data_IF_562622948895
#
_entry.id   IF_562622948895
#
_cell.length_a   1.000
_cell.length_b   1.000
_cell.length_c   1.000
_cell.angle_alpha   90.00
_cell.angle_beta   90.00
_cell.angle_gamma   90.00
#
_symmetry.space_group_name_H-M   'P 1'
#
loop_
_entity.id
_entity.type
_entity.pdbx_description
1 polymer ?
#
# COMPACT_ATOMS: atom_id res chain seq x y z
N UNK A 1 -8.74 9.76 6.42
CA UNK A 1 -8.73 9.61 7.87
C UNK A 1 -9.45 8.39 8.56
N UNK A 2 -9.35 7.52 8.95
CA UNK A 2 -10.25 6.45 9.89
C UNK A 2 -10.77 7.01 11.26
N UNK A 3 -11.97 6.91 11.90
CA UNK A 3 -11.96 7.42 13.19
C UNK A 3 -12.22 6.03 14.11
N UNK A 4 -11.78 5.91 15.23
CA UNK A 4 -11.41 4.95 16.37
C UNK A 4 -12.77 3.86 16.03
N UNK A 5 -13.54 4.37 15.81
CA UNK A 5 -15.18 3.19 15.94
C UNK A 5 -14.67 2.41 14.08
N UNK A 6 -14.32 3.27 13.78
CA UNK A 6 -13.84 2.55 12.05
C UNK A 6 -12.90 1.69 12.09
N UNK A 7 -11.71 1.67 13.13
CA UNK A 7 -10.77 1.03 13.17
C UNK A 7 -11.03 -0.72 13.86
N UNK A 8 -12.41 -0.34 14.76
CA UNK A 8 -12.95 -1.38 15.90
C UNK A 8 -13.54 -2.13 14.97
N UNK A 9 -14.91 -1.73 14.29
CA UNK A 9 -15.28 -2.55 13.12
C UNK A 9 -14.63 -3.17 12.11
N UNK A 10 -13.81 -2.49 11.45
CA UNK A 10 -12.68 -3.25 10.57
C UNK A 10 -12.17 -4.49 11.65
N UNK A 11 -11.66 -4.31 12.88
CA UNK A 11 -10.71 -5.53 13.46
C UNK A 11 -11.90 -7.00 13.41
N UNK A 12 -13.13 -6.30 14.25
CA UNK A 12 -14.37 -6.99 14.16
C UNK A 12 -14.22 -8.02 13.12
N UNK A 13 -14.50 -7.58 12.05
CA UNK A 13 -14.70 -8.02 11.12
C UNK A 13 -13.77 -9.04 10.45
N UNK A 14 -12.11 -8.46 10.59
CA UNK A 14 -11.21 -9.27 10.28
C UNK A 14 -11.52 -10.43 10.95
N UNK A 15 -11.67 -10.37 12.43
CA UNK A 15 -11.56 -11.65 13.27
C UNK A 15 -12.74 -12.42 13.06
N UNK A 16 -13.78 -12.23 12.64
CA UNK A 16 -15.47 -13.09 12.30
C UNK A 16 -14.81 -13.68 10.75
N UNK A 17 -13.97 -13.18 10.00
CA UNK A 17 -13.53 -13.76 8.58
C UNK A 17 -12.13 -14.55 8.96
N UNK A 18 -11.63 -14.69 10.14
CA UNK A 18 -10.49 -15.64 10.27
C UNK A 18 -9.13 -14.88 10.09
N UNK A 19 -9.20 -13.75 9.90
CA UNK A 19 -7.60 -13.21 9.75
C UNK A 19 -6.93 -12.99 10.82
N UNK A 20 -5.36 -13.63 10.30
CA UNK A 20 -4.69 -13.56 11.22
C UNK A 20 -4.03 -11.82 11.76
N UNK A 21 -3.63 -11.45 10.38
CA UNK A 21 -3.16 -10.62 10.74
C UNK A 21 -3.74 -9.09 9.50
N UNK A 22 -3.74 -7.91 9.82
CA UNK A 22 -4.50 -7.05 8.59
C UNK A 22 -3.76 -6.02 9.49
N UNK A 23 -3.60 -4.84 7.92
CA UNK A 23 -2.99 -4.12 8.16
C UNK A 23 -4.48 -2.94 7.49
N UNK A 24 -4.63 -1.57 7.61
CA UNK A 24 -5.37 -0.22 7.92
C UNK A 24 -4.09 0.63 7.41
N UNK A 25 -4.41 1.04 5.68
CA UNK A 25 -3.24 1.78 5.31
C UNK A 25 -4.07 3.63 4.63
N UNK A 26 -3.74 4.52 5.73
CA UNK A 26 -4.23 5.88 4.85
C UNK A 26 -3.42 5.66 3.80
N UNK A 27 -3.88 7.15 2.99
CA UNK A 27 -3.21 7.56 1.78
C UNK A 27 -2.28 8.90 2.61
N UNK A 28 -0.89 8.33 2.62
CA UNK A 28 0.15 9.42 3.39
C UNK A 28 0.27 9.66 4.77
N UNK A 29 -1.00 8.88 5.93
CA UNK A 29 -0.28 9.23 7.11
C UNK A 29 -0.85 8.05 8.11
N UNK A 30 -0.10 8.34 8.84
CA UNK A 30 0.12 6.81 10.36
C UNK A 30 -0.79 7.68 11.36
N UNK A 31 -1.57 8.39 11.23
CA UNK A 31 -2.50 9.17 12.35
C UNK A 31 -3.61 8.32 13.18
N UNK A 32 -3.73 7.77 12.08
CA UNK A 32 -4.95 6.89 12.69
C UNK A 32 -4.22 5.20 13.98
N UNK A 33 -3.10 5.14 13.46
CA UNK A 33 -2.06 4.12 14.05
C UNK A 33 -1.68 4.32 15.66
N UNK A 34 -1.41 5.68 15.45
CA UNK A 34 -0.81 6.63 16.77
C UNK A 34 -1.51 6.43 17.89
N UNK A 35 -3.00 6.23 17.54
CA UNK A 35 -4.19 6.42 18.32
C UNK A 35 -4.28 5.11 18.84
N UNK A 36 -4.43 3.79 17.83
CA UNK A 36 -5.23 2.69 17.90
C UNK A 36 -4.55 1.46 17.72
N UNK A 37 -4.58 0.40 18.74
CA UNK A 37 -3.41 -0.92 18.42
C UNK A 37 -4.28 -2.01 18.71
N UNK A 38 -4.28 -3.13 18.08
CA UNK A 38 -4.68 -4.46 18.01
C UNK A 38 -3.78 -5.42 17.77
N UNK A 39 -3.75 -6.52 18.10
CA UNK A 39 -2.44 -7.37 18.37
C UNK A 39 -2.79 -8.30 16.86
N UNK A 40 -3.87 -8.04 15.88
CA UNK A 40 -3.62 -8.42 14.68
C UNK A 40 -3.72 -7.63 13.80
N UNK A 41 -3.79 -5.97 14.63
CA UNK A 41 -3.33 -4.89 13.35
C UNK A 41 -2.06 -4.77 13.07
N UNK A 42 -1.39 -4.78 11.64
CA UNK A 42 -0.17 -4.23 11.82
C UNK A 42 -0.31 -2.81 11.27
N UNK A 43 0.49 -2.07 11.75
CA UNK A 43 1.13 -0.67 11.25
C UNK A 43 1.21 0.10 9.41
N UNK A 44 0.40 0.47 9.39
CA UNK A 44 0.44 0.57 7.29
C UNK A 44 0.41 1.72 7.32
N UNK A 45 0.54 2.37 6.25
CA UNK A 45 0.52 3.78 4.95
C UNK A 45 0.67 3.41 3.52
N UNK A 46 -0.17 4.27 3.02
CA UNK A 46 0.03 4.03 1.47
C UNK A 46 0.35 5.40 0.75
N UNK A 47 1.60 5.23 0.19
CA UNK A 47 2.37 5.76 -0.43
C UNK A 47 1.83 6.32 -1.66
N UNK A 48 1.43 7.30 -2.39
CA UNK A 48 1.35 8.04 -3.87
C UNK A 48 2.61 8.69 -3.96
N UNK A 49 2.96 7.72 -5.14
CA UNK A 49 4.36 8.28 -5.54
C UNK A 49 4.71 7.99 -7.27
N UNK A 50 5.46 8.48 -7.84
CA UNK A 50 5.90 8.19 -9.48
C UNK A 50 7.19 7.69 -9.40
N UNK A 51 7.45 6.41 -10.02
CA UNK A 51 9.02 5.87 -10.05
C UNK A 51 9.11 5.85 -12.19
N UNK A 52 10.00 6.62 -12.56
CA UNK A 52 10.02 6.89 -13.96
C UNK A 52 8.39 7.80 -14.02
N UNK A 53 8.01 7.20 -15.32
CA UNK A 53 6.75 7.43 -15.79
C UNK A 53 5.56 7.18 -15.39
N UNK A 54 5.66 5.97 -14.34
CA UNK A 54 4.31 4.96 -13.47
C UNK A 54 3.98 5.91 -12.11
N UNK A 55 2.48 6.28 -12.48
CA UNK A 55 2.34 6.68 -11.23
C UNK A 55 2.10 5.68 -10.68
N UNK A 56 1.90 5.19 -9.27
CA UNK A 56 1.91 3.74 -8.38
C UNK A 56 1.66 4.65 -6.67
N UNK A 57 0.95 3.54 -6.03
CA UNK A 57 1.26 2.95 -5.12
C UNK A 57 2.04 2.22 -3.93
N UNK A 58 2.39 2.75 -2.95
CA UNK A 58 3.44 1.88 -2.36
C UNK A 58 3.19 1.75 -0.87
N UNK A 59 2.10 0.60 -0.46
CA UNK A 59 2.30 0.21 0.65
C UNK A 59 3.83 -0.04 1.67
N UNK A 60 3.53 0.84 3.18
CA UNK A 60 4.37 0.44 3.97
C UNK A 60 3.59 -0.19 5.33
N UNK A 61 4.14 -2.16 5.04
CA UNK A 61 3.46 -2.47 6.64
C UNK A 61 4.67 -2.56 7.69
N UNK A 62 3.84 -2.80 8.84
CA UNK A 62 4.76 -2.93 10.59
C UNK A 62 6.03 -2.11 10.46
N UNK A 63 5.45 -0.67 10.06
CA UNK A 63 6.66 0.20 10.19
C UNK A 63 6.02 0.56 11.59
N UNK A 64 7.44 1.39 12.32
CA UNK A 64 7.07 2.28 13.73
C UNK A 64 6.59 3.74 13.13
N UNK A 65 5.58 4.02 13.60
CA UNK A 65 5.07 5.26 13.14
C UNK A 65 5.24 6.39 14.41
N UNK A 66 6.20 6.11 15.05
CA UNK A 66 6.99 7.01 15.58
C UNK A 66 8.41 7.38 15.58
N UNK A 67 8.78 6.93 13.95
CA UNK A 67 10.06 6.89 13.80
C UNK A 67 9.92 7.94 12.78
N UNK A 68 10.92 9.02 13.17
CA UNK A 68 10.87 10.55 12.41
C UNK A 68 11.33 10.61 11.04
N UNK A 69 12.12 8.87 10.25
CA UNK A 69 12.64 9.20 9.16
C UNK A 69 11.55 9.16 8.35
N UNK A 70 10.12 8.72 8.24
CA UNK A 70 8.92 8.69 7.67
C UNK A 70 8.08 10.05 7.42
N UNK A 71 8.51 10.87 8.26
CA UNK A 71 7.83 12.44 8.97
C UNK A 71 7.76 13.57 7.66
N UNK A 72 8.81 12.97 6.67
CA UNK A 72 9.30 13.64 4.99
C UNK A 72 8.06 13.15 4.32
N UNK A 73 7.55 12.05 4.36
CA UNK A 73 6.87 11.43 3.16
C UNK A 73 5.19 11.68 3.94
N UNK A 74 5.13 12.09 5.01
CA UNK A 74 3.47 12.66 5.02
C UNK A 74 2.96 13.51 4.55
N UNK A 75 1.83 13.47 4.71
CA UNK A 75 0.82 14.47 4.28
C UNK A 75 0.89 16.06 5.22
N UNK A 76 1.29 17.04 5.03
CA UNK A 76 0.71 17.84 5.61
C UNK A 76 -0.28 18.98 5.83
N UNK A 77 -1.32 18.18 4.90
CA UNK A 77 -3.10 19.31 4.82
C UNK A 77 -3.77 17.87 4.52
N UNK A 78 -4.80 17.93 4.49
CA UNK A 78 -5.85 16.97 4.92
C UNK A 78 -6.30 16.25 3.18
N UNK A 79 -6.07 17.44 2.71
CA UNK A 79 -5.76 17.18 1.15
C UNK A 79 -5.37 16.50 0.31
N UNK A 80 -4.21 16.23 0.89
CA UNK A 80 -2.79 15.21 0.89
C UNK A 80 -3.39 13.83 0.56
N UNK A 81 -4.35 13.40 1.95
CA UNK A 81 -4.82 12.13 1.98
C UNK A 81 -6.06 12.10 1.33
N UNK A 82 -7.10 12.77 1.31
CA UNK A 82 -8.39 12.79 0.89
C UNK A 82 -8.79 12.87 -0.86
N UNK A 83 -7.81 13.94 -0.98
CA UNK A 83 -7.88 14.33 -2.58
C UNK A 83 -7.46 13.47 -4.41
N UNK A 84 -7.48 12.80 -4.48
CA UNK A 84 -7.22 12.13 -5.57
C UNK A 84 -5.99 13.10 -6.49
N UNK A 85 -6.75 13.87 -6.75
CA UNK A 85 -5.96 14.74 -7.95
C UNK A 85 -4.79 15.55 -7.42
N UNK A 86 -4.71 15.80 -5.91
CA UNK A 86 -3.17 16.46 -5.30
C UNK A 86 -2.20 15.65 -5.68
N UNK A 87 -3.20 13.61 -5.15
CA UNK A 87 -1.98 13.20 -4.45
C UNK A 87 -1.13 12.92 -5.74
N UNK A 88 -1.57 12.63 -7.08
CA UNK A 88 -0.73 12.30 -8.11
C UNK A 88 0.31 13.70 -8.73
N UNK A 89 0.04 14.50 -7.66
CA UNK A 89 1.00 15.36 -7.78
C UNK A 89 2.32 15.38 -6.49
N UNK A 90 1.95 14.16 -6.01
CA UNK A 90 3.28 13.45 -4.96
C UNK A 90 4.54 13.29 -5.91
N UNK A 91 5.49 13.91 -5.51
CA UNK A 91 6.93 13.75 -6.27
C UNK A 91 7.80 12.92 -4.52
N UNK A 92 8.10 12.01 -4.75
CA UNK A 92 9.02 10.72 -3.81
C UNK A 92 9.97 10.08 -4.33
N UNK A 93 10.97 10.88 -3.41
CA UNK A 93 12.58 9.12 -4.02
C UNK A 93 12.33 8.26 -3.52
N UNK A 94 11.66 7.00 -4.06
CA UNK A 94 11.17 6.38 -4.34
C UNK A 94 11.97 5.09 -3.75
N UNK A 95 13.32 5.31 -4.23
CA UNK A 95 14.53 4.30 -3.16
C UNK A 95 14.85 4.59 -2.51
N UNK A 96 14.62 6.34 -2.02
CA UNK A 96 15.06 6.65 -0.89
C UNK A 96 13.65 6.09 0.34
N UNK A 97 12.11 6.05 -0.01
CA UNK A 97 11.58 5.94 0.85
C UNK A 97 11.21 4.26 0.71
N UNK A 98 11.82 3.36 0.32
CA UNK A 98 11.79 2.45 0.34
C UNK A 98 12.94 2.23 1.41
N UNK A 99 14.23 2.28 1.28
CA UNK A 99 15.26 2.45 2.56
C UNK A 99 15.10 3.09 3.90
N UNK A 100 14.33 4.12 3.80
CA UNK A 100 13.83 4.87 5.32
C UNK A 100 12.63 3.60 5.82
N UNK A 101 11.74 3.24 5.06
CA UNK A 101 10.76 2.27 5.33
C UNK A 101 11.39 1.01 6.02
N UNK A 102 12.55 0.38 5.39
CA UNK A 102 13.33 -0.56 6.21
C UNK A 102 14.07 -0.47 7.60
N UNK A 103 14.34 1.30 7.39
CA UNK A 103 14.68 1.98 8.80
C UNK A 103 13.49 2.19 9.71
N UNK A 104 12.60 1.65 9.17
CA UNK A 104 11.11 2.19 10.41
C UNK A 104 10.89 1.06 10.56
N UNK A 105 11.71 -0.35 10.00
CA UNK A 105 11.35 -1.68 10.63
C UNK A 105 10.43 -2.25 9.86
N UNK A 106 9.54 -1.74 8.85
CA UNK A 106 8.96 -2.01 7.87
C UNK A 106 9.12 -2.44 6.74
N UNK A 107 8.40 -3.40 5.89
CA UNK A 107 8.68 -3.39 4.82
C UNK A 107 7.81 -2.93 3.33
N UNK A 108 8.41 -3.14 2.44
CA UNK A 108 7.74 -2.02 1.00
C UNK A 108 6.73 -3.15 0.06
N UNK A 109 5.61 -2.83 -0.03
CA UNK A 109 5.04 -3.69 -1.36
C UNK A 109 4.23 -2.72 -2.14
N UNK A 110 4.55 -3.23 -3.38
CA UNK A 110 3.75 -2.40 -4.37
C UNK A 110 2.41 -2.82 -4.90
N UNK A 111 1.21 -1.97 -4.68
CA UNK A 111 -0.03 -2.02 -3.98
C UNK A 111 -0.63 -2.67 -5.98
N UNK A 112 -1.71 -2.94 -5.82
CA UNK A 112 -2.21 -3.27 -6.89
C UNK A 112 -1.74 -3.06 -8.20
N UNK A 113 -0.45 -4.01 -8.61
CA UNK A 113 0.59 -3.62 -9.69
C UNK A 113 -0.50 -3.58 -10.88
N UNK A 114 -1.07 -4.71 -11.30
CA UNK A 114 -2.26 -4.78 -12.40
C UNK A 114 -2.72 -3.34 -12.94
N UNK A 115 -3.08 -2.61 -11.47
CA UNK A 115 -3.63 -0.89 -11.89
C UNK A 115 -2.36 0.28 -12.42
N UNK A 116 -0.97 0.02 -12.06
CA UNK A 116 -0.48 0.24 -12.94
C UNK A 116 -0.18 0.54 -14.38
N UNK A 117 0.02 2.16 -14.97
CA UNK A 117 -0.28 1.69 -16.76
C UNK A 117 1.93 1.70 -16.48
N UNK A 118 1.92 0.61 -16.12
CA UNK A 118 3.28 0.43 -16.84
C UNK A 118 3.24 -0.74 -17.79
N UNK A 119 3.99 -0.38 -19.55
CA UNK A 119 3.86 -0.88 -20.00
C UNK A 119 4.50 -2.54 -20.36
N UNK A 120 5.30 -2.58 -19.46
CA UNK A 120 6.14 -4.34 -18.65
C UNK A 120 6.15 -3.89 -17.43
N UNK A 121 5.05 -5.08 -16.76
CA UNK A 121 5.37 -4.65 -15.57
C UNK A 121 6.31 -5.27 -15.08
N UNK A 122 6.31 -6.56 -15.48
CA UNK A 122 8.06 -7.28 -15.24
C UNK A 122 9.01 -6.54 -14.75
N UNK A 123 9.51 -6.10 -15.86
CA UNK A 123 10.50 -5.34 -16.36
C UNK A 123 10.64 -3.92 -14.74
N UNK A 124 9.04 -3.04 -14.80
CA UNK A 124 9.10 -2.20 -13.66
C UNK A 124 8.81 -3.04 -12.61
N UNK A 125 8.13 -4.35 -12.31
CA UNK A 125 8.78 -5.02 -10.82
C UNK A 125 10.27 -4.85 -10.57
N UNK A 126 10.93 -5.40 -11.71
CA UNK A 126 12.30 -5.72 -11.17
C UNK A 126 13.03 -4.56 -11.05
N UNK A 127 12.89 -2.96 -11.45
CA UNK A 127 13.54 -2.19 -11.12
C UNK A 127 13.04 -1.73 -9.73
N UNK A 128 11.70 -1.94 -9.10
CA UNK A 128 11.50 -1.83 -7.99
C UNK A 128 12.24 -2.75 -7.04
N UNK A 129 12.57 -4.15 -7.43
CA UNK A 129 13.39 -4.62 -6.65
C UNK A 129 14.94 -4.62 -6.27
N UNK A 130 15.53 -4.37 -7.26
CA UNK A 130 17.03 -3.65 -7.62
C UNK A 130 16.88 -2.62 -6.72
N UNK A 131 15.85 -1.33 -6.33
CA UNK A 131 15.72 -0.84 -5.38
C UNK A 131 14.91 -1.39 -3.62
N UNK A 132 14.82 -2.30 -3.57
CA UNK A 132 14.59 -2.76 -2.51
C UNK A 132 12.90 -3.59 -1.98
N UNK A 133 12.73 -3.12 -2.53
CA UNK A 133 10.92 -4.15 -2.88
C UNK A 133 11.04 -5.00 -2.07
N UNK A 134 9.82 -5.54 -1.67
CA UNK A 134 10.02 -6.85 -1.01
C UNK A 134 8.72 -7.62 -1.23
N UNK A 135 7.76 -7.16 -1.61
CA UNK A 135 6.56 -7.94 -1.79
C UNK A 135 5.42 -6.95 -3.03
N UNK A 136 4.54 -7.56 -3.46
CA UNK A 136 3.60 -6.98 -4.40
C UNK A 136 1.96 -7.65 -3.71
N UNK A 137 1.01 -7.13 -4.03
CA UNK A 137 -0.35 -7.00 -3.61
C UNK A 137 -0.84 -7.82 -5.07
N UNK A 138 -1.24 -9.41 -4.68
CA UNK A 138 -1.42 -10.29 -5.81
C UNK A 138 -2.87 -10.21 -5.37
N UNK A 139 -3.48 -10.51 -4.72
CA UNK A 139 -4.87 -10.45 -4.34
C UNK A 139 -5.81 -9.03 -3.89
N UNK A 140 -6.37 -8.77 -5.48
CA UNK A 140 -6.72 -7.70 -5.25
C UNK A 140 -8.22 -7.45 -6.16
N UNK A 141 -9.56 -7.19 -5.23
CA UNK A 141 -10.80 -7.13 -6.19
C UNK A 141 -10.48 -6.11 -8.17
N UNK A 142 -9.57 -6.51 -8.74
CA UNK A 142 -9.39 -5.75 -9.81
C UNK A 142 -10.39 -5.97 -10.84
N UNK A 143 -11.37 -6.12 -10.84
CA UNK A 143 -12.56 -6.35 -11.46
C UNK A 143 -13.15 -4.98 -11.24
N UNK A 144 -13.46 -4.69 -9.88
CA UNK A 144 -14.22 -3.34 -9.62
C UNK A 144 -13.61 -2.24 -10.01
N UNK A 145 -12.26 -2.22 -10.30
CA UNK A 145 -11.33 -0.81 -10.81
C UNK A 145 -10.87 -0.71 -11.82
N UNK A 146 -11.36 -1.61 -12.65
CA UNK A 146 -10.92 -1.53 -14.41
C UNK A 146 -12.23 -2.00 -15.05
N UNK A 147 -13.08 -1.56 -15.77
CA UNK A 147 -14.25 -1.86 -16.77
C UNK A 147 -13.64 -1.89 -17.96
N UNK A 148 -12.43 -1.22 -18.71
CA UNK A 148 -12.52 -0.34 -19.80
C UNK A 148 -11.06 -0.29 -20.71
N UNK A 149 -9.82 -0.69 -19.61
CA UNK A 149 -8.70 -1.26 -20.67
C UNK A 149 -7.45 -1.72 -19.17
N UNK A 150 -7.19 -2.80 -19.58
CA UNK A 150 -6.54 -3.87 -18.43
C UNK A 150 -5.48 -3.94 -19.18
N UNK A 151 -4.59 -3.51 -18.87
CA UNK A 151 -3.39 -3.74 -19.35
C UNK A 151 -2.03 -4.60 -18.66
N UNK A 152 -2.77 -5.81 -17.55
CA UNK A 152 -2.34 -6.81 -16.60
C UNK A 152 -3.55 -7.18 -16.14
N UNK A 153 -3.54 -8.80 -15.78
CA UNK A 153 -3.79 -9.48 -14.93
C UNK A 153 -3.47 -9.85 -13.76
N UNK A 154 -4.71 -10.22 -12.61
CA UNK A 154 -3.79 -10.72 -11.25
C UNK A 154 -3.28 -12.29 -11.64
N UNK A 155 -3.16 -12.90 -12.61
CA UNK A 155 -2.49 -13.77 -12.94
C UNK A 155 -1.31 -13.90 -13.33
N UNK A 156 -0.59 -12.58 -14.29
CA UNK A 156 0.45 -11.93 -14.19
C UNK A 156 0.91 -11.51 -13.03
N UNK A 157 0.41 -10.94 -12.51
CA UNK A 157 1.01 -10.10 -10.71
C UNK A 157 1.19 -11.46 -10.12
N UNK A 158 0.72 -12.27 -10.06
CA UNK A 158 0.73 -13.38 -9.25
C UNK A 158 2.55 -14.34 -9.85
N UNK A 159 2.42 -14.01 -11.50
CA UNK A 159 3.43 -15.27 -11.79
C UNK A 159 4.88 -13.55 -11.70
N UNK A 160 4.69 -12.78 -11.74
CA UNK A 160 5.70 -11.85 -11.35
C UNK A 160 5.93 -11.89 -9.98
N UNK A 161 5.66 -12.05 -8.78
CA UNK A 161 5.36 -12.64 -7.94
C UNK A 161 6.59 -13.98 -7.54
N UNK A 162 5.98 -14.99 -7.93
CA UNK A 162 6.62 -16.26 -8.27
C UNK A 162 8.11 -16.16 -8.42
N UNK A 163 8.35 -15.77 -9.61
CA UNK A 163 9.70 -15.68 -10.96
C UNK A 163 10.50 -15.14 -9.77
N UNK A 164 9.92 -13.82 -8.94
CA UNK A 164 10.75 -13.39 -7.88
C UNK A 164 10.72 -13.50 -6.29
N UNK A 165 10.12 -14.23 -6.19
CA UNK A 165 10.16 -15.03 -4.74
C UNK A 165 9.68 -13.61 -3.97
N UNK A 166 9.12 -12.89 -4.43
CA UNK A 166 8.24 -11.96 -3.75
C UNK A 166 7.52 -11.98 -2.93
N UNK A 167 7.23 -11.36 -1.31
CA UNK A 167 5.83 -11.76 -0.67
C UNK A 167 4.63 -11.47 -1.29
N UNK A 168 3.56 -11.98 -1.48
CA UNK A 168 2.40 -11.89 -1.75
C UNK A 168 1.71 -11.36 -0.35
N UNK A 169 1.00 -10.17 -0.99
CA UNK A 169 -0.45 -9.42 -0.11
C UNK A 169 -1.65 -9.57 -0.83
N UNK A 170 -2.65 -9.13 0.15
CA UNK A 170 -3.93 -9.47 -0.57
C UNK A 170 -4.41 -7.61 0.32
N UNK A 171 -5.60 -7.13 -0.88
CA UNK A 171 -5.84 -5.70 0.02
C UNK A 171 -7.51 -5.43 -0.93
N UNK A 172 -8.11 -5.46 -0.02
CA UNK A 172 -9.60 -4.96 -0.77
C UNK A 172 -9.64 -3.38 -0.95
N UNK A 173 -8.93 -2.58 -1.14
CA UNK A 173 -8.83 -1.12 -1.25
C UNK A 173 -10.20 -0.43 -0.84
N UNK A 174 -10.64 -0.99 0.53
CA UNK A 174 -12.22 -0.34 0.96
C UNK A 174 -12.04 1.08 1.83
N UNK A 175 -12.70 1.95 0.81
CA UNK A 175 -12.59 3.42 1.78
C UNK A 175 -13.99 3.58 2.35
N UNK A 176 -14.38 2.37 3.00
CA UNK A 176 -15.34 2.36 3.77
C UNK A 176 -15.05 1.13 5.11
N UNK A 177 -16.24 1.42 5.93
CA UNK A 177 -16.31 0.08 7.30
C UNK A 177 -16.58 -1.36 6.57
N UNK A 178 -16.56 -1.54 5.68
CA UNK A 178 -16.81 -2.66 5.22
C UNK A 178 -15.78 -2.78 4.40
N UNK A 179 -14.95 -4.17 5.15
CA UNK A 179 -13.90 -4.73 4.23
C UNK A 179 -13.81 -6.06 3.28
N UNK A 180 -15.16 -6.12 3.12
CA UNK A 180 -15.79 -7.07 1.86
C UNK A 180 -16.89 -6.65 0.95
#
# INVERSE_FOLDING_TARGET
MLFRSEFDDIIKQAREFGYRKIAICDHNTVEGHKQFHDEILLTGVEFDCWYGYVFMHLLAYGIDVDNPILNKYMAKKKSGTEMDIIRIFATRNVPQLIDDIHKAGGIAVLAHPACCWALNLDKFVKKLINVGLDGIEVYYPYQRHRKIFKFHTEETVREIADKYDLIKTGGTDCHNRNIL
#
